data_IF_139732410086
#
_entry.id   IF_139732410086
#
_cell.length_a   1.000
_cell.length_b   1.000
_cell.length_c   1.000
_cell.angle_alpha   90.00
_cell.angle_beta   90.00
_cell.angle_gamma   90.00
#
_symmetry.space_group_name_H-M   'P 1'
#
loop_
_entity.id
_entity.type
_entity.pdbx_description
1 polymer ?
#
# COMPACT_ATOMS: atom_id res chain seq x y z
N UNK A 1 -18.89 -4.97 10.74
CA UNK A 1 -20.52 -4.91 11.30
C UNK A 1 -21.55 -4.51 10.07
N UNK A 2 -20.94 -3.38 9.31
CA UNK A 2 -21.51 -3.21 7.98
C UNK A 2 -22.00 -4.02 7.04
N UNK A 3 -20.85 -5.14 6.74
CA UNK A 3 -21.17 -5.78 5.91
C UNK A 3 -21.65 -7.02 6.11
N UNK A 4 -22.28 -7.37 7.92
CA UNK A 4 -22.73 -8.81 8.54
C UNK A 4 -24.26 -7.77 8.34
N UNK A 5 -24.57 -6.53 8.88
CA UNK A 5 -25.77 -6.00 8.67
C UNK A 5 -26.26 -5.61 7.12
N UNK A 6 -25.22 -5.25 5.83
CA UNK A 6 -25.74 -5.82 4.48
C UNK A 6 -26.22 -6.97 4.22
N UNK A 7 -25.37 -7.70 4.43
CA UNK A 7 -25.77 -9.23 4.52
C UNK A 7 -26.86 -10.11 5.00
N UNK A 8 -27.10 -9.59 5.88
CA UNK A 8 -28.39 -10.11 7.13
C UNK A 8 -29.41 -9.71 6.76
N UNK A 9 -29.52 -7.95 5.93
CA UNK A 9 -30.94 -7.63 5.51
C UNK A 9 -31.32 -7.92 4.22
N UNK A 10 -30.83 -8.66 3.41
CA UNK A 10 -30.88 -9.44 2.29
C UNK A 10 -31.08 -10.96 1.96
N UNK A 11 -30.82 -11.92 2.65
CA UNK A 11 -30.50 -12.78 2.90
C UNK A 11 -30.98 -13.80 4.02
N UNK A 12 -32.47 -13.44 4.44
CA UNK A 12 -32.79 -14.22 5.71
C UNK A 12 -34.26 -14.67 4.92
N UNK A 13 -34.12 -16.04 4.06
CA UNK A 13 -35.40 -16.80 3.98
C UNK A 13 -34.72 -18.03 3.58
N UNK A 14 -34.81 -18.69 4.40
CA UNK A 14 -34.88 -20.66 4.54
C UNK A 14 -33.71 -21.45 4.37
N UNK A 15 -33.39 -22.32 5.62
CA UNK A 15 -33.20 -23.59 5.68
C UNK A 15 -31.20 -23.60 5.05
N UNK A 16 -31.31 -22.73 4.84
CA UNK A 16 -29.42 -22.43 4.35
C UNK A 16 -28.75 -23.12 5.59
N UNK A 17 -27.49 -24.16 5.67
CA UNK A 17 -26.61 -24.12 6.64
C UNK A 17 -25.91 -23.02 7.20
N UNK A 18 -25.50 -23.12 8.38
CA UNK A 18 -24.69 -21.45 9.11
C UNK A 18 -23.06 -21.58 8.64
N UNK A 19 -22.47 -22.99 7.87
CA UNK A 19 -21.72 -22.64 7.44
C UNK A 19 -21.00 -22.05 5.91
N UNK A 20 -22.80 -22.19 5.17
CA UNK A 20 -22.72 -21.24 3.63
C UNK A 20 -22.88 -20.07 3.88
N UNK A 21 -23.22 -19.35 5.47
CA UNK A 21 -23.58 -17.54 5.19
C UNK A 21 -22.01 -17.49 5.23
N UNK A 22 -21.11 -18.49 6.35
CA UNK A 22 -19.85 -17.44 6.95
C UNK A 22 -18.49 -17.88 5.67
N UNK A 23 -18.94 -18.96 4.46
CA UNK A 23 -18.57 -18.72 2.87
C UNK A 23 -18.69 -17.65 1.89
N UNK A 24 -20.46 -17.46 2.18
CA UNK A 24 -20.45 -16.21 1.38
C UNK A 24 -19.77 -15.02 1.78
N UNK A 25 -19.93 -14.80 3.25
CA UNK A 25 -19.40 -13.56 3.20
C UNK A 25 -17.71 -13.59 3.29
N UNK A 26 -16.91 -15.05 3.44
CA UNK A 26 -15.50 -14.77 3.22
C UNK A 26 -15.05 -14.79 2.03
N UNK A 27 -16.18 -15.18 0.61
CA UNK A 27 -15.82 -14.82 -0.85
C UNK A 27 -15.84 -13.13 -1.20
N UNK A 28 -16.92 -12.88 -0.31
CA UNK A 28 -17.32 -11.66 -0.37
C UNK A 28 -16.46 -10.69 -0.12
N UNK A 29 -15.51 -10.53 1.40
CA UNK A 29 -14.32 -10.55 1.67
C UNK A 29 -13.73 -10.20 0.73
N UNK A 30 -12.72 -11.34 0.75
CA UNK A 30 -12.05 -11.53 -0.47
C UNK A 30 -11.58 -10.75 -1.73
N UNK A 31 -13.38 -10.63 -2.70
CA UNK A 31 -13.75 -10.18 -3.70
C UNK A 31 -14.05 -8.32 -3.67
N UNK A 32 -14.12 -8.13 -2.45
CA UNK A 32 -13.83 -6.61 -2.23
C UNK A 32 -12.90 -5.81 -1.78
N UNK A 33 -11.74 -7.02 -1.09
CA UNK A 33 -10.47 -6.19 -1.13
C UNK A 33 -9.65 -6.67 -2.30
N UNK A 34 -9.77 -7.36 -3.02
CA UNK A 34 -9.55 -7.65 -4.45
C UNK A 34 -9.74 -6.30 -5.46
N UNK A 35 -11.26 -6.50 -5.66
CA UNK A 35 -11.53 -5.03 -6.36
C UNK A 35 -11.16 -3.71 -5.79
N UNK A 36 -10.54 -3.85 -4.45
CA UNK A 36 -10.08 -2.18 -4.34
C UNK A 36 -8.85 -2.30 -4.65
N UNK A 37 -8.34 -3.39 -4.33
CA UNK A 37 -6.89 -3.43 -5.10
C UNK A 37 -6.58 -2.82 -7.03
N UNK A 38 -7.66 -3.82 -7.50
CA UNK A 38 -8.17 -3.40 -8.83
C UNK A 38 -8.55 -2.36 -9.48
N UNK A 39 -9.31 -1.49 -8.77
CA UNK A 39 -9.44 -0.34 -8.70
C UNK A 39 -7.95 0.81 -9.14
N UNK A 40 -7.53 0.42 -7.76
CA UNK A 40 -5.76 1.03 -8.14
C UNK A 40 -5.79 0.66 -9.46
N UNK A 41 -4.93 -0.28 -9.96
CA UNK A 41 -4.56 -0.77 -11.58
C UNK A 41 -5.39 -0.56 -12.43
N UNK A 42 -6.97 -0.50 -12.50
CA UNK A 42 -7.67 0.32 -13.47
C UNK A 42 -7.30 1.89 -13.23
N UNK A 43 -7.33 2.56 -12.40
CA UNK A 43 -6.89 3.94 -12.45
C UNK A 43 -5.47 3.89 -12.93
N UNK A 44 -4.80 3.24 -12.96
CA UNK A 44 -3.37 3.80 -13.71
C UNK A 44 -3.09 3.40 -15.39
N UNK A 45 -4.53 3.40 -15.52
CA UNK A 45 -4.48 3.86 -17.41
C UNK A 45 -3.86 5.62 -17.57
N UNK A 46 -3.55 5.48 -16.79
CA UNK A 46 -2.81 7.18 -17.27
C UNK A 46 -2.21 6.72 -18.33
N UNK A 47 -2.20 6.86 -19.83
CA UNK A 47 -1.45 7.05 -20.89
C UNK A 47 0.19 6.99 -20.37
N UNK A 48 1.16 7.04 -21.47
CA UNK A 48 2.34 6.99 -21.28
C UNK A 48 2.62 8.63 -21.29
N UNK A 49 1.91 9.47 -21.92
CA UNK A 49 2.63 10.74 -22.67
C UNK A 49 2.41 11.30 -20.84
N UNK A 50 0.94 10.69 -20.11
CA UNK A 50 0.42 11.31 -18.85
C UNK A 50 1.59 11.29 -17.79
N UNK A 51 2.47 10.39 -17.44
CA UNK A 51 3.72 9.89 -16.81
C UNK A 51 4.16 10.89 -17.22
N UNK A 52 5.14 10.79 -18.37
CA UNK A 52 5.88 11.80 -19.10
C UNK A 52 5.31 12.79 -18.41
N UNK A 53 4.58 13.62 -18.75
CA UNK A 53 4.16 14.80 -18.58
C UNK A 53 4.24 15.17 -17.13
N UNK A 54 3.81 14.19 -16.14
CA UNK A 54 4.00 14.28 -14.88
C UNK A 54 5.50 14.49 -14.16
N UNK A 55 6.73 13.70 -15.41
CA UNK A 55 7.82 13.72 -14.63
C UNK A 55 8.24 14.72 -15.07
N UNK A 56 8.25 15.37 -16.33
CA UNK A 56 8.74 16.61 -16.59
C UNK A 56 8.02 17.98 -15.97
N UNK A 57 7.05 17.75 -15.13
CA UNK A 57 6.12 18.77 -14.57
C UNK A 57 6.86 19.79 -13.65
N UNK A 58 7.60 19.00 -13.22
CA UNK A 58 8.35 19.76 -11.85
C UNK A 58 9.63 20.10 -12.15
N UNK A 59 10.23 21.34 -12.01
CA UNK A 59 11.48 21.44 -11.61
C UNK A 59 11.83 20.95 -10.56
N UNK A 60 12.87 20.48 -10.22
CA UNK A 60 13.74 19.65 -8.83
C UNK A 60 14.49 21.31 -8.43
N UNK A 61 13.84 21.40 -7.05
CA UNK A 61 14.73 22.29 -5.76
C UNK A 61 16.60 21.65 -5.94
N UNK A 62 16.94 23.07 -5.98
CA UNK A 62 18.57 22.64 -6.26
C UNK A 62 19.48 21.90 -5.41
N UNK A 63 19.19 21.98 -4.26
CA UNK A 63 19.62 20.94 -3.18
C UNK A 63 19.10 19.72 -3.83
N UNK A 64 18.15 19.16 -4.10
CA UNK A 64 17.69 17.83 -4.81
C UNK A 64 18.16 17.86 -5.64
N UNK A 65 19.00 18.79 -6.87
CA UNK A 65 19.44 18.06 -8.06
C UNK A 65 21.05 17.82 -7.57
N UNK A 66 21.54 18.56 -6.45
CA UNK A 66 23.19 18.31 -6.21
C UNK A 66 23.11 16.94 -5.21
N UNK A 67 22.20 16.55 -4.18
CA UNK A 67 21.54 15.00 -3.66
C UNK A 67 21.98 14.33 -4.62
N UNK A 68 21.08 14.41 -6.11
CA UNK A 68 21.14 13.27 -6.95
C UNK A 68 22.09 13.43 -7.83
N UNK A 69 22.53 14.43 -8.05
CA UNK A 69 24.18 14.24 -8.79
C UNK A 69 25.04 13.64 -7.83
N UNK A 70 25.72 13.84 -6.75
CA UNK A 70 26.32 13.27 -5.81
C UNK A 70 26.15 11.72 -5.83
N UNK A 71 24.73 11.44 -5.82
CA UNK A 71 24.29 10.10 -5.19
C UNK A 71 24.49 9.06 -6.69
N UNK A 72 24.53 9.79 -7.90
CA UNK A 72 23.61 9.35 -9.05
C UNK A 72 24.56 9.37 -10.48
N UNK A 73 25.48 10.34 -10.53
CA UNK A 73 26.97 10.92 -11.25
C UNK A 73 25.85 12.34 -11.73
N UNK A 74 26.99 12.85 -12.77
CA UNK A 74 26.34 14.05 -13.21
C UNK A 74 25.82 13.78 -14.94
N UNK A 75 25.25 14.90 -15.55
CA UNK A 75 25.30 16.55 -15.05
C UNK A 75 23.72 16.43 -13.66
N UNK A 76 23.56 17.14 -13.09
CA UNK A 76 22.60 17.26 -11.89
C UNK A 76 20.95 17.22 -12.97
N UNK A 77 20.19 16.34 -12.37
CA UNK A 77 18.92 16.33 -13.34
C UNK A 77 17.97 17.55 -12.58
N UNK A 78 17.31 18.04 -13.39
CA UNK A 78 16.06 18.85 -13.30
C UNK A 78 15.10 18.85 -13.27
N UNK A 79 14.56 17.73 -14.03
CA UNK A 79 13.04 16.83 -13.60
C UNK A 79 13.54 15.51 -13.22
N UNK A 80 12.20 15.07 -12.75
CA UNK A 80 11.93 13.61 -12.71
C UNK A 80 12.48 12.80 -13.45
N UNK A 81 11.90 13.11 -15.03
CA UNK A 81 12.10 12.21 -16.11
C UNK A 81 13.96 12.27 -16.37
N UNK A 82 14.33 13.37 -16.23
CA UNK A 82 15.60 13.21 -16.24
C UNK A 82 16.67 12.14 -15.44
N UNK A 83 15.89 12.59 -14.01
CA UNK A 83 16.46 11.45 -12.89
C UNK A 83 16.73 10.25 -13.51
N UNK A 84 14.94 9.43 -13.93
CA UNK A 84 15.06 8.18 -14.74
C UNK A 84 15.06 7.86 -15.11
N UNK A 85 16.02 8.85 -16.02
CA UNK A 85 16.74 8.25 -17.38
C UNK A 85 18.16 8.04 -17.06
N UNK A 86 18.54 9.09 -16.05
CA UNK A 86 20.27 8.61 -15.33
C UNK A 86 20.18 7.42 -14.87
N UNK A 87 18.79 6.82 -14.38
CA UNK A 87 18.94 5.69 -12.84
C UNK A 87 18.78 4.28 -14.34
N UNK A 88 18.13 4.70 -15.46
CA UNK A 88 18.10 3.63 -16.72
C UNK A 88 19.44 3.37 -17.40
N UNK A 89 20.29 4.31 -17.24
CA UNK A 89 21.83 4.48 -17.94
C UNK A 89 22.50 3.62 -16.82
N UNK A 90 22.23 4.05 -16.05
CA UNK A 90 22.82 2.98 -14.51
C UNK A 90 22.36 1.65 -14.52
N UNK A 91 20.98 1.60 -14.63
CA UNK A 91 20.54 0.05 -14.75
C UNK A 91 21.40 -0.81 -16.42
N UNK A 92 21.80 -0.28 -17.34
CA UNK A 92 22.42 -0.87 -18.23
C UNK A 92 23.73 -0.80 -18.36
N UNK A 93 24.32 -2.46 -18.81
CA UNK A 93 25.79 -2.41 -18.88
C UNK A 93 25.71 -2.74 -20.44
N UNK A 94 27.29 -2.38 -20.77
CA UNK A 94 27.39 -2.64 -22.29
C UNK A 94 26.85 -4.03 -22.94
N UNK A 95 26.59 -5.21 -22.54
CA UNK A 95 25.92 -6.00 -22.78
C UNK A 95 24.48 -5.93 -22.37
N UNK A 96 23.82 -5.56 -21.40
CA UNK A 96 22.62 -5.90 -21.00
C UNK A 96 21.52 -4.90 -20.63
N UNK A 97 20.57 -4.41 -20.09
CA UNK A 97 19.57 -3.76 -19.12
C UNK A 97 18.92 -4.78 -18.64
N UNK A 98 18.91 -4.28 -16.87
CA UNK A 98 18.81 -4.87 -15.90
C UNK A 98 17.71 -4.48 -15.18
N UNK A 99 16.22 -4.75 -15.57
CA UNK A 99 15.41 -4.24 -15.08
C UNK A 99 15.00 -4.39 -13.78
N UNK A 100 15.52 -5.75 -12.54
CA UNK A 100 15.57 -5.22 -11.50
C UNK A 100 16.28 -5.01 -11.25
N UNK A 101 17.67 -4.34 -11.54
CA UNK A 101 18.24 -3.68 -10.98
C UNK A 101 17.57 -1.96 -10.66
N UNK A 102 17.31 -1.57 -12.24
CA UNK A 102 16.43 -0.46 -12.27
C UNK A 102 15.70 -0.05 -11.45
N UNK A 103 14.99 -1.14 -11.17
CA UNK A 103 13.54 -1.33 -10.53
C UNK A 103 14.17 -0.87 -8.59
N UNK A 104 15.02 -1.57 -8.58
CA UNK A 104 16.16 -1.10 -7.10
C UNK A 104 16.08 0.30 -6.67
N UNK A 105 17.00 0.48 -8.20
CA UNK A 105 17.26 2.06 -7.80
C UNK A 105 16.45 3.01 -7.70
N UNK A 106 15.25 2.85 -8.62
CA UNK A 106 13.61 3.68 -7.97
C UNK A 106 13.01 3.74 -6.83
N UNK A 107 13.17 2.47 -6.20
CA UNK A 107 12.64 2.01 -4.47
C UNK A 107 13.93 2.90 -3.87
N UNK A 108 14.77 2.69 -3.94
CA UNK A 108 15.62 3.85 -2.85
C UNK A 108 15.86 5.16 -3.50
N UNK A 109 14.99 5.92 -4.77
CA UNK A 109 15.63 7.06 -4.82
C UNK A 109 14.62 8.00 -4.57
N UNK A 110 14.60 9.31 -3.53
CA UNK A 110 13.67 10.33 -3.34
C UNK A 110 12.45 10.58 -4.14
N UNK A 111 12.24 10.36 -5.63
CA UNK A 111 11.14 10.05 -6.54
C UNK A 111 10.59 9.05 -5.74
N UNK A 112 10.69 8.04 -4.96
CA UNK A 112 9.83 7.22 -4.36
C UNK A 112 9.76 6.75 -3.22
N UNK A 113 10.32 7.74 -2.30
CA UNK A 113 10.41 8.05 -1.11
C UNK A 113 8.96 7.97 0.47
N UNK A 114 8.68 7.95 1.06
CA UNK A 114 7.81 8.19 2.12
C UNK A 114 8.01 9.57 2.49
N UNK A 115 7.00 10.27 2.69
CA UNK A 115 7.04 11.81 3.03
C UNK A 115 6.33 12.38 4.07
N UNK A 116 6.31 12.32 5.04
CA UNK A 116 5.47 12.81 6.28
C UNK A 116 5.15 14.18 5.71
N UNK A 117 3.66 14.51 6.65
CA UNK A 117 3.02 15.97 6.48
C UNK A 117 3.73 16.23 7.27
N UNK A 118 4.26 17.67 6.14
CA UNK A 118 4.96 18.28 6.36
C UNK A 118 4.69 20.45 5.78
N UNK A 119 5.08 21.22 6.75
CA UNK A 119 4.24 22.15 6.02
C UNK A 119 5.34 22.77 4.60
N UNK A 120 4.69 23.18 4.04
CA UNK A 120 5.11 23.69 2.53
C UNK A 120 5.82 24.65 2.76
N UNK A 121 5.59 25.79 3.84
CA UNK A 121 6.21 26.78 3.67
C UNK A 121 7.92 26.75 4.39
N UNK A 122 7.91 26.28 5.26
CA UNK A 122 9.27 25.70 5.95
C UNK A 122 9.53 24.53 5.91
N UNK A 123 8.98 23.77 5.89
CA UNK A 123 9.23 22.41 6.00
C UNK A 123 8.99 21.34 7.30
N UNK A 124 8.45 22.55 8.17
CA UNK A 124 8.20 21.89 9.61
C UNK A 124 7.38 20.18 9.22
N UNK A 125 7.74 18.85 10.06
CA UNK A 125 7.26 17.98 9.49
C UNK A 125 6.56 17.62 11.11
N UNK A 126 5.36 17.00 10.36
CA UNK A 126 4.28 16.48 11.59
C UNK A 126 4.75 15.63 11.98
N UNK A 127 4.74 14.82 13.18
CA UNK A 127 5.44 13.81 13.63
C UNK A 127 4.28 12.86 13.24
N UNK A 128 4.75 11.81 12.60
CA UNK A 128 3.91 9.95 12.32
C UNK A 128 4.51 9.47 13.30
N UNK A 129 3.78 8.88 14.15
CA UNK A 129 4.25 8.81 15.42
C UNK A 129 3.23 7.68 15.48
N UNK A 130 3.48 6.26 15.88
CA UNK A 130 2.58 5.52 16.82
C UNK A 130 3.18 5.01 18.29
N UNK A 131 2.07 4.63 19.26
CA UNK A 131 0.76 5.57 19.74
C UNK A 131 1.53 7.42 18.94
N UNK A 132 0.23 7.95 18.86
CA UNK A 132 0.64 9.24 18.92
C UNK A 132 0.51 9.99 19.84
N UNK A 133 1.31 11.03 20.31
CA UNK A 133 1.14 11.47 21.69
C UNK A 133 0.58 12.71 21.29
N UNK A 134 0.03 13.33 20.36
CA UNK A 134 -0.53 14.69 20.00
C UNK A 134 -1.73 14.13 18.92
N UNK A 135 -2.84 14.72 19.38
CA UNK A 135 -4.57 14.23 18.14
C UNK A 135 -3.86 15.41 16.67
N UNK A 136 -4.47 15.39 15.97
CA UNK A 136 -4.42 15.99 14.93
C UNK A 136 -4.74 17.99 14.94
N UNK A 137 -5.59 17.79 15.59
CA UNK A 137 -5.99 18.87 16.33
C UNK A 137 -4.89 20.21 16.67
N UNK A 138 -4.13 19.23 17.65
CA UNK A 138 -3.01 19.60 18.55
C UNK A 138 -1.91 20.23 18.01
N UNK A 139 -1.16 19.10 17.01
CA UNK A 139 -0.18 19.25 15.60
C UNK A 139 -0.81 20.77 14.53
N UNK A 140 -2.33 20.95 14.54
CA UNK A 140 -2.30 22.20 13.99
C UNK A 140 -3.25 21.26 12.40
N UNK A 141 -3.10 19.76 12.69
CA UNK A 141 -3.83 19.09 11.14
C UNK A 141 -5.32 19.28 11.48
N UNK A 142 -6.30 20.32 10.62
CA UNK A 142 -7.54 19.48 10.28
C UNK A 142 -8.15 19.01 9.03
N UNK A 143 -9.47 18.54 8.71
CA UNK A 143 -9.89 17.90 7.95
C UNK A 143 -11.08 19.09 7.17
N UNK A 144 -10.85 19.40 6.07
CA UNK A 144 -11.94 20.17 5.47
C UNK A 144 -11.91 19.26 4.11
N UNK A 145 -13.60 19.82 3.49
CA UNK A 145 -14.04 19.17 2.05
C UNK A 145 -13.41 19.67 1.37
N UNK A 146 -13.06 18.70 -0.06
CA UNK A 146 -12.44 19.15 -1.28
C UNK A 146 -13.21 20.70 -2.18
N UNK A 147 -12.54 20.76 -2.32
CA UNK A 147 -12.65 22.90 -3.11
C UNK A 147 -13.17 22.02 -5.19
N UNK A 148 -12.84 20.99 -5.54
CA UNK A 148 -13.05 20.40 -6.52
C UNK A 148 -11.62 20.99 -7.28
N UNK A 149 -10.39 21.34 -7.27
CA UNK A 149 -9.29 21.61 -7.85
C UNK A 149 -8.53 20.49 -7.82
N UNK A 150 -8.61 19.40 -6.86
CA UNK A 150 -8.44 18.65 -6.41
C UNK A 150 -8.14 17.67 -7.84
N UNK A 151 -6.97 16.84 -8.25
CA UNK A 151 -6.89 16.04 -8.69
C UNK A 151 -6.96 14.45 -8.58
N UNK A 152 -8.32 13.65 -8.69
CA UNK A 152 -8.52 12.07 -8.27
C UNK A 152 -8.20 12.70 -6.95
N UNK A 153 -9.11 12.72 -6.00
CA UNK A 153 -9.39 12.52 -4.67
C UNK A 153 -9.80 11.16 -4.57
N UNK A 154 -8.87 10.59 -3.58
CA UNK A 154 -8.78 9.25 -2.60
C UNK A 154 -9.59 9.37 -1.12
N UNK A 155 -10.24 8.65 -1.24
CA UNK A 155 -10.20 7.89 0.61
C UNK A 155 -9.34 7.54 0.72
N UNK A 156 -9.30 7.55 2.26
CA UNK A 156 -7.90 6.53 3.45
C UNK A 156 -8.17 6.15 4.44
N UNK A 157 -7.22 5.52 5.24
CA UNK A 157 -7.31 5.07 6.62
C UNK A 157 -5.72 5.59 7.47
N UNK A 158 -5.53 6.73 7.11
CA UNK A 158 -4.30 7.81 7.94
C UNK A 158 -5.39 8.08 9.12
N UNK A 159 -4.83 7.39 10.12
CA UNK A 159 -5.89 7.26 11.71
C UNK A 159 -7.44 6.96 11.76
N UNK A 160 -7.45 6.11 10.89
CA UNK A 160 -8.30 5.74 10.68
C UNK A 160 -9.60 5.89 9.45
N UNK A 161 -11.07 5.08 8.81
CA UNK A 161 -11.19 5.05 7.70
C UNK A 161 -11.63 6.59 7.68
N UNK A 162 -11.44 7.36 6.28
CA UNK A 162 -11.86 8.48 6.16
C UNK A 162 -12.63 8.71 4.79
N UNK A 163 -13.26 9.77 4.46
CA UNK A 163 -13.94 9.68 3.21
C UNK A 163 -12.45 10.84 2.08
N UNK A 164 -13.04 10.82 0.92
CA UNK A 164 -11.82 11.63 0.15
C UNK A 164 -12.00 13.06 1.19
N UNK A 165 -10.98 13.89 1.50
CA UNK A 165 -11.18 14.77 2.18
C UNK A 165 -9.76 15.86 1.72
N UNK A 166 -9.76 16.74 2.09
CA UNK A 166 -8.23 17.86 2.36
C UNK A 166 -7.80 17.99 3.59
N UNK A 167 -6.79 17.47 3.89
CA UNK A 167 -5.82 18.12 5.22
C UNK A 167 -5.07 19.23 4.64
N UNK A 168 -6.02 20.26 6.32
CA UNK A 168 -5.30 21.65 6.57
C UNK A 168 -4.45 21.49 7.52
N UNK A 169 -3.04 21.73 7.04
CA UNK A 169 -1.92 22.03 8.49
C UNK A 169 -2.03 23.90 8.53
N UNK A 170 -2.30 24.12 9.69
CA UNK A 170 -1.55 25.45 10.56
C UNK A 170 -0.16 24.92 10.73
N UNK A 171 0.98 25.24 10.13
CA UNK A 171 2.24 24.92 10.92
C UNK A 171 2.35 26.57 12.64
N UNK A 172 2.63 25.27 13.06
CA UNK A 172 3.15 26.11 14.46
C UNK A 172 4.51 26.86 14.72
N UNK A 173 5.05 26.34 13.77
CA UNK A 173 6.54 27.23 13.46
C UNK A 173 6.56 28.89 12.88
N UNK A 174 5.41 28.87 11.58
CA UNK A 174 5.10 29.78 10.60
C UNK A 174 4.23 30.03 10.69
N UNK A 175 2.99 29.97 10.91
CA UNK A 175 1.86 30.10 10.85
C UNK A 175 1.06 29.86 9.40
N UNK A 176 2.09 29.63 8.48
CA UNK A 176 1.38 29.14 7.12
C UNK A 176 0.33 27.82 7.15
N UNK A 177 -0.82 28.24 6.36
CA UNK A 177 -1.57 26.91 5.82
C UNK A 177 -1.01 26.50 4.89
N UNK A 178 -0.88 24.98 4.78
CA UNK A 178 -0.45 23.95 3.92
C UNK A 178 -1.71 23.15 3.43
N UNK A 179 -1.85 23.07 2.49
CA UNK A 179 -3.24 21.77 2.04
C UNK A 179 -2.72 20.97 1.47
N UNK A 180 -2.56 19.97 1.86
CA UNK A 180 -2.44 18.35 1.29
C UNK A 180 -3.81 17.62 1.17
N UNK A 181 -4.11 16.72 0.24
CA UNK A 181 -4.84 15.95 -0.20
C UNK A 181 -4.35 14.73 -0.82
N UNK A 182 -4.89 13.56 -0.79
CA UNK A 182 -4.60 12.45 -1.02
C UNK A 182 -5.00 12.45 -2.44
N UNK A 183 -4.13 11.86 -3.18
CA UNK A 183 -4.51 12.06 -4.83
C UNK A 183 -3.48 10.59 -5.52
N UNK A 184 -3.99 9.73 -6.21
CA UNK A 184 -3.30 8.78 -7.13
C UNK A 184 -2.65 9.27 -8.47
N UNK A 185 -3.11 10.65 -8.66
CA UNK A 185 -2.49 11.23 -9.96
C UNK A 185 -0.64 11.59 -9.89
N UNK A 186 -0.11 10.81 -10.76
CA UNK A 186 1.26 11.31 -10.89
C UNK A 186 2.00 12.42 -10.47
N UNK A 187 1.22 13.23 -11.18
CA UNK A 187 1.82 14.92 -10.89
C UNK A 187 1.50 15.39 -9.60
N UNK A 188 0.55 14.74 -9.11
CA UNK A 188 0.23 15.15 -6.91
C UNK A 188 1.44 14.61 -6.52
N UNK A 189 1.52 13.09 -7.02
CA UNK A 189 2.40 12.27 -6.12
C UNK A 189 3.61 12.65 -6.45
N UNK A 190 4.17 13.22 -7.67
CA UNK A 190 5.64 13.48 -7.69
C UNK A 190 6.04 14.52 -7.40
N UNK A 191 5.12 15.43 -6.96
CA UNK A 191 5.43 16.87 -6.08
C UNK A 191 7.00 17.04 -5.67
N UNK A 192 8.02 17.49 -5.73
CA UNK A 192 9.75 17.60 -5.56
C UNK A 192 9.31 18.53 -4.11
N UNK A 193 8.64 19.14 -3.58
CA UNK A 193 8.32 20.27 -2.54
C UNK A 193 7.98 19.50 -1.18
N UNK A 194 8.02 17.97 -1.39
CA UNK A 194 7.97 16.94 -0.54
C UNK A 194 6.26 17.00 -0.04
N UNK A 195 4.99 17.25 -0.59
CA UNK A 195 4.00 17.26 -0.51
C UNK A 195 4.32 15.79 0.10
N UNK A 196 3.40 16.08 1.27
CA UNK A 196 2.78 14.26 2.24
C UNK A 196 2.50 13.42 1.34
N UNK A 197 3.15 12.05 1.70
CA UNK A 197 2.91 11.13 1.07
C UNK A 197 2.90 9.49 2.06
N UNK A 198 1.66 9.58 2.02
CA UNK A 198 1.59 8.08 2.81
C UNK A 198 2.27 7.04 2.12
N UNK A 199 2.11 5.55 3.09
CA UNK A 199 2.33 4.27 2.02
C UNK A 199 1.57 4.30 0.66
N UNK A 200 0.11 4.19 0.97
CA UNK A 200 -0.82 4.13 0.41
C UNK A 200 -0.72 5.02 -0.93
N UNK A 201 -0.37 6.13 -0.67
CA UNK A 201 0.32 7.19 -1.65
C UNK A 201 1.51 6.94 -2.38
N UNK A 202 2.60 6.31 -1.86
CA UNK A 202 3.66 5.92 -1.96
C UNK A 202 3.66 4.44 -3.25
N UNK A 203 2.40 3.49 -2.86
CA UNK A 203 2.03 2.54 -3.59
C UNK A 203 1.61 2.45 -5.15
N UNK A 204 0.45 3.70 -4.65
CA UNK A 204 0.23 4.17 -5.85
C UNK A 204 1.00 4.68 -7.76
N UNK A 205 1.85 5.65 -6.28
CA UNK A 205 3.10 6.01 -7.40
C UNK A 205 4.10 4.76 -7.92
N UNK A 206 4.16 3.70 -6.89
CA UNK A 206 5.08 3.05 -7.45
C UNK A 206 4.42 2.19 -8.61
N UNK A 207 3.67 2.08 -8.35
CA UNK A 207 1.94 1.34 -9.02
C UNK A 207 2.59 1.69 -10.67
N UNK A 208 2.18 3.06 -10.48
CA UNK A 208 1.95 4.18 -12.22
C UNK A 208 3.47 3.99 -12.63
N UNK A 209 4.73 3.83 -11.95
CA UNK A 209 6.00 3.61 -12.35
C UNK A 209 6.41 2.72 -12.76
N UNK A 210 5.51 1.36 -12.36
CA UNK A 210 5.99 0.02 -12.59
C UNK A 210 5.64 -0.35 -13.90
N UNK A 211 3.89 0.43 -14.25
CA UNK A 211 3.60 0.67 -15.31
C UNK A 211 4.33 0.82 -16.36
N UNK A 212 4.40 1.99 -16.13
CA UNK A 212 5.08 3.12 -17.22
C UNK A 212 5.99 1.85 -17.66
N UNK A 213 7.25 1.61 -16.86
CA UNK A 213 8.36 0.79 -17.27
C UNK A 213 8.18 -0.73 -17.48
N UNK A 214 7.20 -1.28 -17.62
CA UNK A 214 6.31 -2.68 -17.76
C UNK A 214 7.13 -3.66 -16.99
N UNK A 215 7.20 -3.36 -15.76
CA UNK A 215 7.97 -3.93 -14.41
C UNK A 215 6.97 -4.64 -13.61
N UNK A 216 7.23 -5.90 -13.71
CA UNK A 216 6.03 -6.56 -13.21
C UNK A 216 6.41 -6.71 -11.84
N UNK A 217 5.18 -6.05 -10.86
CA UNK A 217 5.03 -5.34 -9.63
C UNK A 217 3.60 -5.73 -9.76
N UNK A 218 3.41 -6.22 -7.97
CA UNK A 218 1.72 -6.40 -7.50
C UNK A 218 1.97 -5.78 -6.16
N UNK A 219 0.77 -5.88 -5.66
CA UNK A 219 0.39 -5.30 -3.90
C UNK A 219 0.36 -6.25 -3.17
N UNK A 220 1.16 -6.32 -2.31
CA UNK A 220 0.47 -6.92 -1.13
C UNK A 220 0.07 -6.36 0.35
N UNK A 221 -1.36 -6.70 0.57
CA UNK A 221 -1.85 -5.92 1.32
C UNK A 221 -2.50 -7.30 2.87
N UNK A 222 -1.83 -6.53 3.62
CA UNK A 222 -1.93 -7.67 4.97
C UNK A 222 -3.75 -7.06 5.25
N UNK A 223 -3.87 -8.14 5.66
CA UNK A 223 -5.50 -8.35 6.18
C UNK A 223 -5.73 -7.78 7.80
N UNK A 224 -6.57 -6.66 7.71
CA UNK A 224 -6.86 -6.22 9.42
C UNK A 224 -5.80 -5.10 9.62
N UNK A 225 -4.81 -4.61 8.62
CA UNK A 225 -3.87 -3.52 8.72
C UNK A 225 -3.81 -2.53 8.02
N UNK A 226 -3.60 -0.94 8.05
CA UNK A 226 -3.53 -0.39 7.29
C UNK A 226 -2.31 0.19 7.09
N UNK A 227 -1.89 -1.01 5.97
CA UNK A 227 -0.60 -0.79 5.36
C UNK A 227 -0.79 -1.44 4.08
N UNK A 228 -0.15 -1.54 3.20
CA UNK A 228 0.37 -1.99 1.78
C UNK A 228 1.56 -1.81 0.93
N UNK A 229 2.70 -3.19 0.61
CA UNK A 229 3.26 -2.45 0.04
C UNK A 229 3.34 -3.27 -1.41
N UNK A 230 4.77 -2.74 -2.07
CA UNK A 230 4.75 -3.51 -3.77
C UNK A 230 5.98 -4.87 -3.75
N UNK A 231 5.56 -6.37 -4.38
CA UNK A 231 6.68 -6.77 -4.38
C UNK A 231 6.79 -6.84 -6.23
N UNK A 232 7.80 -7.40 -6.63
CA UNK A 232 8.37 -7.04 -7.49
C UNK A 232 9.28 -8.41 -8.41
N UNK A 233 9.23 -8.76 -9.52
CA UNK A 233 9.87 -9.82 -10.15
C UNK A 233 11.05 -8.89 -11.18
N UNK A 234 11.76 -9.94 -11.24
CA UNK A 234 13.16 -9.66 -12.16
C UNK A 234 13.44 -10.90 -12.96
N UNK A 235 12.21 -11.69 -13.13
CA UNK A 235 12.21 -12.38 -14.20
C UNK A 235 12.02 -13.95 -13.84
N UNK A 236 12.16 -13.81 -12.84
CA UNK A 236 12.88 -15.19 -11.90
C UNK A 236 11.15 -15.61 -11.32
N UNK A 237 11.06 -16.77 -10.99
CA UNK A 237 9.65 -17.27 -10.40
C UNK A 237 9.70 -16.96 -8.82
N UNK A 238 10.48 -15.84 -8.40
CA UNK A 238 10.54 -15.47 -7.38
C UNK A 238 10.26 -13.65 -7.34
N UNK A 239 9.32 -13.56 -6.34
CA UNK A 239 8.71 -12.36 -6.68
C UNK A 239 9.08 -11.58 -5.11
N UNK A 240 10.24 -10.74 -5.49
CA UNK A 240 10.67 -9.47 -4.27
C UNK A 240 10.44 -8.52 -3.70
N UNK A 241 11.16 -8.26 -2.12
CA UNK A 241 10.32 -7.16 -1.77
C UNK A 241 11.88 -6.21 -1.38
N UNK A 242 11.78 -4.99 -1.43
CA UNK A 242 12.94 -4.26 -0.92
C UNK A 242 13.05 -3.38 0.24
N UNK A 243 11.41 -3.31 0.63
CA UNK A 243 10.82 -2.18 1.94
C UNK A 243 11.33 -2.89 3.00
N UNK A 244 12.64 -2.67 3.96
CA UNK A 244 12.67 -2.94 5.32
C UNK A 244 11.28 -3.30 5.95
N UNK A 245 10.60 -2.34 5.79
CA UNK A 245 9.62 -2.37 6.51
C UNK A 245 8.41 -3.58 6.27
N UNK A 246 8.61 -3.83 5.45
CA UNK A 246 7.66 -4.75 4.84
C UNK A 246 8.33 -6.21 4.84
N UNK A 247 9.10 -6.39 4.81
CA UNK A 247 10.65 -7.06 4.94
C UNK A 247 10.18 -7.73 6.53
N UNK A 248 10.27 -6.93 7.33
CA UNK A 248 10.33 -7.23 8.54
C UNK A 248 8.86 -7.28 9.01
N UNK A 249 7.93 -7.55 8.57
CA UNK A 249 6.44 -6.97 8.48
C UNK A 249 5.64 -7.76 10.06
N UNK A 250 6.81 -8.61 10.04
CA UNK A 250 5.88 -9.82 11.46
C UNK A 250 6.39 -8.81 12.22
N UNK A 251 7.51 -8.35 12.38
CA UNK A 251 8.07 -7.87 13.78
C UNK A 251 7.66 -6.68 14.02
N UNK A 252 6.14 -5.79 13.37
CA UNK A 252 5.22 -5.21 13.31
C UNK A 252 4.00 -5.14 14.65
N UNK A 253 4.04 -6.71 15.05
CA UNK A 253 3.43 -7.32 15.80
C UNK A 253 3.98 -6.58 17.37
N UNK A 254 5.09 -6.41 17.33
CA UNK A 254 5.45 -5.70 18.81
C UNK A 254 5.06 -4.23 18.94
N UNK A 255 5.00 -3.31 17.87
CA UNK A 255 4.22 -2.23 18.09
C UNK A 255 3.11 -1.90 18.81
N UNK A 256 2.39 -3.19 19.42
CA UNK A 256 1.65 -3.34 20.05
C UNK A 256 -0.01 -2.25 19.97
N UNK A 257 -0.01 -1.73 18.73
CA UNK A 257 -0.78 -1.00 17.70
C UNK A 257 -2.01 -1.82 17.19
N UNK A 258 -2.18 -3.06 17.84
CA UNK A 258 -3.12 -4.50 17.09
C UNK A 258 -2.46 -5.48 16.24
N UNK A 259 -3.18 -6.33 15.50
CA UNK A 259 -2.43 -7.29 14.28
C UNK A 259 -3.19 -7.28 13.31
N UNK A 260 -2.52 -8.30 12.40
CA UNK A 260 -2.99 -8.24 11.16
C UNK A 260 -3.07 -9.87 10.79
N UNK A 261 -4.03 -10.26 10.34
CA UNK A 261 -4.39 -11.48 10.32
C UNK A 261 -4.23 -12.38 9.45
N UNK A 262 -3.94 -11.68 7.77
CA UNK A 262 -3.39 -12.67 6.42
C UNK A 262 -2.18 -11.73 5.77
N UNK A 263 -2.05 -11.90 4.73
CA UNK A 263 -1.15 -10.97 3.92
C UNK A 263 -1.36 -11.40 2.33
N UNK A 264 -2.28 -10.83 1.41
CA UNK A 264 -1.93 -11.18 0.42
C UNK A 264 -1.61 -10.51 -0.83
N UNK A 265 -1.08 -11.05 -2.04
CA UNK A 265 -0.67 -10.33 -2.82
C UNK A 265 -2.14 -10.63 -4.33
N UNK A 266 -1.92 -9.24 -4.45
CA UNK A 266 -2.64 -9.08 -5.46
C UNK A 266 -2.90 -8.23 -6.67
N UNK A 267 -2.31 -8.45 -7.80
CA UNK A 267 -1.98 -8.11 -9.49
C UNK A 267 -3.61 -8.05 -10.68
N UNK A 268 -3.39 -7.45 -11.66
CA UNK A 268 -4.76 -7.40 -12.56
C UNK A 268 -4.33 -8.98 -13.60
N UNK A 269 -3.06 -9.34 -13.15
CA UNK A 269 -3.20 -11.18 -14.19
C UNK A 269 -3.60 -11.45 -12.58
N UNK A 270 -4.64 -12.85 -12.78
CA UNK A 270 -4.94 -13.67 -12.05
C UNK A 270 -4.09 -14.46 -11.51
N UNK A 271 -3.07 -14.88 -12.00
CA UNK A 271 -2.23 -15.60 -11.88
C UNK A 271 -0.54 -15.39 -10.79
N UNK A 272 -0.65 -14.14 -11.11
CA UNK A 272 0.50 -13.58 -9.70
C UNK A 272 -0.65 -13.42 -8.05
N UNK A 273 -1.78 -13.22 -8.33
CA UNK A 273 -3.01 -13.49 -7.15
C UNK A 273 -2.36 -14.70 -6.33
N UNK A 274 -1.78 -14.54 -4.54
CA UNK A 274 -1.60 -15.30 -4.15
C UNK A 274 -1.73 -15.07 -2.89
N UNK A 275 -2.48 -16.06 -1.58
CA UNK A 275 -2.26 -15.99 0.03
C UNK A 275 -0.55 -15.91 0.03
N UNK A 276 -0.03 -15.10 0.14
CA UNK A 276 1.29 -14.92 0.74
C UNK A 276 1.38 -15.09 2.37
N UNK A 277 0.83 -15.02 3.24
CA UNK A 277 0.74 -15.41 4.33
C UNK A 277 1.95 -15.74 5.02
N UNK A 278 1.72 -16.81 4.24
CA UNK A 278 3.32 -18.03 5.04
C UNK A 278 4.58 -17.59 4.66
N UNK A 279 4.65 -16.96 3.67
CA UNK A 279 6.06 -16.15 2.42
C UNK A 279 6.42 -15.17 3.73
N UNK A 280 5.36 -14.61 4.06
CA UNK A 280 5.95 -13.68 5.43
C UNK A 280 6.41 -13.79 6.80
N UNK A 281 5.53 -15.07 7.05
CA UNK A 281 5.62 -15.32 8.41
C UNK A 281 7.34 -16.50 8.02
N UNK A 282 7.09 -16.72 7.06
CA UNK A 282 8.38 -18.01 6.73
C UNK A 282 9.78 -17.20 6.42
N UNK A 283 10.04 -15.88 5.86
CA UNK A 283 10.81 -15.24 5.33
C UNK A 283 11.46 -14.72 7.07
N UNK A 284 10.70 -14.57 8.12
CA UNK A 284 11.29 -14.17 9.31
C UNK A 284 12.34 -14.90 10.05
N UNK A 285 11.22 -16.35 9.70
CA UNK A 285 12.16 -17.58 10.64
C UNK A 285 13.33 -18.31 10.01
N UNK A 286 13.40 -17.57 8.86
CA UNK A 286 14.85 -18.57 8.09
C UNK A 286 15.68 -17.24 8.04
N UNK A 287 15.85 -16.44 8.56
CA UNK A 287 16.37 -15.18 8.22
C UNK A 287 16.14 -15.19 6.06
N UNK A 288 15.49 -14.68 6.04
CA UNK A 288 15.37 -14.45 4.46
C UNK A 288 15.42 -13.10 4.29
N UNK A 289 14.73 -12.37 3.41
CA UNK A 289 14.65 -11.28 2.63
C UNK A 289 14.65 -9.76 4.15
N UNK A 290 14.36 -10.41 5.76
CA UNK A 290 14.81 -9.72 6.46
C UNK A 290 16.49 -9.81 7.51
N UNK A 291 16.84 -8.50 7.56
CA UNK A 291 18.31 -8.09 7.93
C UNK A 291 17.63 -9.07 9.40
N UNK A 292 17.06 -9.09 10.11
CA UNK A 292 16.86 -9.59 11.42
C UNK A 292 16.03 -11.25 11.50
N UNK A 293 17.22 -12.22 11.72
CA UNK A 293 16.81 -13.05 12.60
C UNK A 293 15.86 -12.94 13.43
N UNK A 294 14.96 -13.75 13.34
CA UNK A 294 13.80 -13.41 14.24
C UNK A 294 13.76 -14.83 15.22
N UNK A 295 14.27 -15.04 16.83
CA UNK A 295 14.23 -16.26 17.21
C UNK A 295 13.14 -17.29 17.18
N UNK A 296 13.00 -18.67 17.63
CA UNK A 296 11.75 -19.22 17.78
C UNK A 296 10.79 -18.86 18.56
N UNK A 297 10.72 -18.31 19.78
CA UNK A 297 10.29 -17.86 21.06
C UNK A 297 9.31 -17.17 20.33
N UNK A 298 9.91 -16.14 20.04
CA UNK A 298 9.14 -14.64 19.13
C UNK A 298 8.07 -14.50 18.34
N UNK A 299 8.80 -15.75 17.16
CA UNK A 299 8.34 -16.24 16.26
C UNK A 299 7.01 -17.30 16.54
N UNK A 300 6.52 -18.24 17.65
CA UNK A 300 5.98 -18.65 18.06
C UNK A 300 4.91 -17.46 18.95
N UNK A 301 5.33 -16.45 19.57
CA UNK A 301 4.14 -15.63 20.07
C UNK A 301 3.74 -15.30 18.81
N UNK A 302 4.08 -14.52 17.97
CA UNK A 302 3.79 -13.69 16.49
C UNK A 302 2.82 -14.83 16.06
N UNK A 303 2.78 -16.09 16.11
CA UNK A 303 1.53 -16.93 15.24
C UNK A 303 0.32 -16.78 16.47
N UNK A 304 0.70 -17.31 17.73
CA UNK A 304 0.25 -17.32 18.65
C UNK A 304 -0.99 -15.42 18.50
N UNK A 305 0.09 -14.48 18.19
CA UNK A 305 -0.93 -12.99 18.11
C UNK A 305 -2.17 -12.94 17.32
N UNK A 306 -1.40 -13.68 16.09
CA UNK A 306 -2.19 -13.77 14.63
C UNK A 306 -3.46 -14.15 14.46
N UNK A 307 -3.49 -15.95 15.77
CA UNK A 307 -4.41 -17.18 16.14
C UNK A 307 -5.28 -16.37 16.58
N UNK A 308 -4.82 -15.50 17.90
CA UNK A 308 -5.97 -15.04 18.47
C UNK A 308 -6.62 -13.48 17.84
N UNK A 309 -6.17 -12.97 17.28
CA UNK A 309 -6.54 -11.80 16.17
C UNK A 309 -7.70 -12.48 15.10
N UNK A 310 -7.49 -13.74 14.76
CA UNK A 310 -7.86 -14.23 13.54
C UNK A 310 -9.31 -15.16 14.69
N UNK A 311 -9.28 -15.26 15.71
CA UNK A 311 -10.21 -16.20 16.82
C UNK A 311 -11.69 -14.56 17.30
N UNK A 312 -10.96 -13.54 16.91
CA UNK A 312 -11.68 -12.47 17.79
C UNK A 312 -12.88 -11.85 16.83
N UNK A 313 -13.84 -12.70 17.11
CA UNK A 313 -15.14 -11.97 16.69
C UNK A 313 -15.39 -10.53 16.68
N UNK A 314 -15.04 -9.68 17.53
CA UNK A 314 -15.11 -8.01 17.48
C UNK A 314 -14.20 -7.28 16.70
N UNK A 315 -13.29 -7.72 16.20
CA UNK A 315 -11.56 -7.47 15.21
C UNK A 315 -10.58 -6.07 16.40
N UNK A 316 -11.34 -6.17 17.48
CA UNK A 316 -10.61 -5.43 18.72
C UNK A 316 -9.30 -5.51 18.43
N UNK A 317 -8.82 -6.69 18.38
CA UNK A 317 -7.40 -7.27 18.39
C UNK A 317 -7.09 -6.87 17.48
N UNK A 318 -7.27 -6.56 16.09
CA UNK A 318 -6.68 -5.91 14.96
C UNK A 318 -6.17 -4.87 14.76
N UNK A 319 -5.78 -4.17 14.06
CA UNK A 319 -5.54 -2.81 13.86
C UNK A 319 -6.26 -2.27 13.32
N UNK A 320 -7.02 -2.59 11.84
CA UNK A 320 -7.93 -1.95 11.08
C UNK A 320 -9.59 -2.49 11.84
N UNK A 321 -9.64 -3.13 13.51
CA UNK A 321 -11.06 -3.25 13.95
C UNK A 321 -12.04 -3.62 12.92
N UNK A 322 -11.29 -4.23 11.91
CA UNK A 322 -11.96 -5.87 11.27
C UNK A 322 -12.26 -7.15 11.91
N UNK A 323 -13.09 -7.61 10.88
CA UNK A 323 -13.56 -9.25 11.39
C UNK A 323 -13.05 -9.97 10.04
N UNK A 324 -12.22 -9.03 9.48
CA UNK A 324 -11.90 -9.87 8.05
C UNK A 324 -11.19 -11.66 8.28
N UNK A 325 -10.01 -11.81 9.33
CA UNK A 325 -9.39 -12.80 9.72
C UNK A 325 -10.34 -13.81 10.28
N UNK A 326 -11.62 -13.12 11.22
CA UNK A 326 -12.34 -14.35 11.60
C UNK A 326 -13.09 -14.59 10.81
N UNK A 327 -13.96 -13.97 9.95
CA UNK A 327 -14.70 -14.68 8.92
C UNK A 327 -13.98 -15.28 8.00
N UNK A 328 -12.77 -15.66 7.55
CA UNK A 328 -12.08 -16.42 6.42
C UNK A 328 -11.64 -17.58 7.58
N UNK A 329 -11.77 -17.64 9.34
CA UNK A 329 -11.56 -18.42 9.84
C UNK A 329 -12.54 -19.46 9.89
N UNK A 330 -14.07 -18.81 10.09
CA UNK A 330 -15.46 -19.33 10.48
C UNK A 330 -15.64 -19.93 9.03
N UNK A 331 -15.22 -19.58 7.06
CA UNK A 331 -15.36 -20.57 6.28
C UNK A 331 -14.60 -21.02 6.46
N UNK A 332 -13.73 -21.54 6.92
CA UNK A 332 -12.50 -22.37 6.78
C UNK A 332 -11.90 -23.09 5.42
N UNK A 333 -11.46 -21.74 5.18
CA UNK A 333 -10.74 -21.54 4.03
C UNK A 333 -9.49 -21.48 3.64
N UNK A 334 -9.04 -22.50 3.27
CA UNK A 334 -7.60 -23.34 2.69
C UNK A 334 -6.96 -21.45 2.18
N UNK A 335 -5.54 -22.12 2.32
CA UNK A 335 -4.54 -21.01 1.27
C UNK A 335 -5.07 -20.94 -0.05
N UNK A 336 -5.25 -22.13 -0.45
CA UNK A 336 -5.37 -22.50 -1.84
C UNK A 336 -6.73 -22.18 -2.21
N UNK A 337 -7.77 -22.42 -1.79
CA UNK A 337 -9.23 -22.12 -1.84
C UNK A 337 -9.23 -20.33 -1.85
N UNK A 338 -8.59 -19.73 -0.79
CA UNK A 338 -8.41 -17.88 -0.63
C UNK A 338 -8.06 -17.62 -1.80
N UNK A 339 -6.68 -18.26 -2.74
CA UNK A 339 -6.23 -18.44 -3.86
C UNK A 339 -7.02 -18.25 -5.18
N UNK A 340 -7.52 -19.66 -4.84
CA UNK A 340 -8.39 -19.80 -6.20
C UNK A 340 -9.75 -18.48 -6.55
N UNK A 341 -10.25 -17.81 -4.64
CA UNK A 341 -11.27 -17.03 -4.95
C UNK A 341 -10.36 -15.53 -5.54
N UNK A 342 -9.12 -15.12 -4.92
CA UNK A 342 -8.91 -14.01 -5.45
C UNK A 342 -8.27 -13.78 -6.54
N UNK A 343 -8.15 -15.37 -7.29
CA UNK A 343 -7.60 -15.48 -8.91
C UNK A 343 -9.22 -15.02 -9.34
N UNK A 344 -10.21 -15.68 -9.34
CA UNK A 344 -11.42 -15.51 -9.67
C UNK A 344 -11.77 -14.07 -9.57
N UNK A 345 -12.09 -13.67 -8.53
CA UNK A 345 -12.01 -12.07 -8.47
C UNK A 345 -11.41 -11.10 -8.99
N UNK A 346 -9.95 -11.21 -9.53
CA UNK A 346 -9.41 -10.47 -10.69
C UNK A 346 -9.83 -11.15 -12.22
N UNK A 347 -10.36 -12.54 -12.22
CA UNK A 347 -11.04 -12.79 -13.45
C UNK A 347 -12.36 -12.20 -13.59
N UNK A 348 -13.07 -11.81 -12.98
CA UNK A 348 -14.25 -11.14 -13.10
C UNK A 348 -14.41 -9.94 -12.28
N UNK A 349 -13.26 -9.30 -12.37
CA UNK A 349 -12.97 -7.58 -12.22
C UNK A 349 -13.70 -6.56 -13.89
N UNK A 350 -14.47 -5.92 -13.20
CA UNK A 350 -15.21 -5.23 -14.19
C UNK A 350 -16.33 -5.88 -15.53
N UNK A 351 -16.51 -6.68 -14.88
CA UNK A 351 -17.86 -7.84 -15.94
C UNK A 351 -18.97 -8.38 -14.28
N UNK A 352 -18.67 -8.47 -13.35
CA UNK A 352 -19.20 -8.48 -11.98
C UNK A 352 -19.13 -7.46 -10.83
N UNK A 353 -20.13 -7.21 -9.94
CA UNK A 353 -19.63 -5.93 -8.93
C UNK A 353 -19.15 -7.52 -7.62
N UNK A 354 -18.54 -6.73 -6.89
CA UNK A 354 -17.57 -7.62 -5.64
C UNK A 354 -18.67 -9.08 -5.17
N UNK A 355 -20.06 -8.15 -5.12
CA UNK A 355 -20.60 -8.72 -3.76
C UNK A 355 -22.06 -9.78 -4.88
N UNK A 356 -21.54 -9.87 -6.17
CA UNK A 356 -22.45 -11.10 -7.08
C UNK A 356 -21.88 -12.19 -6.77
N UNK A 357 -21.98 -13.38 -6.22
CA UNK A 357 -21.20 -14.51 -6.20
C UNK A 357 -21.51 -15.27 -6.98
#
# INVERSE_FOLDING_TARGET
DKLYQEYNCRHITDDGSRDDCHLILAKACIRRIAHRCLDKYARLQSSKEVVEDALQFYTLPMELQEQLASKYGTPPPTTWYESLDQLKSLSTTEDAYDQGKLWRLILDHPMTSYVPVQCQSCGHVVPDQYPTQQTDAEVGLREIAPTGDELELRAGWFRGPRQAVVFELTCKGCNAVSKWYRSGHPQILLNPNKWGRLCGDQEDLRLTLAEYLNTPVRLAVPLDWDHVWSEYSSGSSTWQVQDDSARNFCCRLDEGIGSWTRVWAIHSNPEWCKDVTRDYLTIQQNGGRADNNVDYNRMKRYETIIKDARMDKSGNLTQAKTVNGYVLLRANLSHSSITEELQRAVRDFGTKKWWEL
#
